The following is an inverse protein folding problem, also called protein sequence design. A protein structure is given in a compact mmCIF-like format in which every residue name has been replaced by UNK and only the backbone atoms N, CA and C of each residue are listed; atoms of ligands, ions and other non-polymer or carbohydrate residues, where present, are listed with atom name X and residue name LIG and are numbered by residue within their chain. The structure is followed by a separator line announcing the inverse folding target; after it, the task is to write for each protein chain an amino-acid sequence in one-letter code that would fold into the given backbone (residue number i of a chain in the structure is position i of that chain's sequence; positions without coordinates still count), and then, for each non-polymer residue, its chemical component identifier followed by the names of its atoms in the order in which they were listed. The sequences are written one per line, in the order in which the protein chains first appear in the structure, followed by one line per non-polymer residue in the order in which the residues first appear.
data_IF_338224152035
#
_entry.id   IF_338224152035
#
_cell.length_a   1.000
_cell.length_b   1.000
_cell.length_c   1.000
_cell.angle_alpha   90.00
_cell.angle_beta   90.00
_cell.angle_gamma   90.00
#
_symmetry.space_group_name_H-M   'P 1'
#
loop_
_entity.id
_entity.type
_entity.pdbx_description
1 polymer ?
#
# COMPACT_ATOMS: atom_id res chain seq x y z
N UNK A 1 -3.16 0.27 -8.10
CA UNK A 1 -2.22 1.50 -7.86
C UNK A 1 -0.76 0.74 -7.79
N UNK A 2 -0.62 -0.38 -7.38
CA UNK A 2 0.82 -0.89 -6.97
C UNK A 2 1.06 -2.37 -7.97
N UNK A 3 0.05 -2.61 -8.71
CA UNK A 3 -0.09 -2.97 -10.17
C UNK A 3 -0.35 -2.79 -11.24
N UNK A 4 -0.54 -1.49 -11.09
CA UNK A 4 -0.17 -0.48 -12.33
C UNK A 4 1.28 -0.16 -12.21
N UNK A 5 1.95 0.04 -11.31
CA UNK A 5 3.35 0.30 -11.01
C UNK A 5 3.82 -0.36 -11.76
N UNK A 6 3.97 -1.69 -11.08
CA UNK A 6 5.06 -2.77 -11.38
C UNK A 6 4.45 -3.17 -13.01
N UNK A 7 3.33 -2.92 -13.56
CA UNK A 7 3.10 -3.09 -14.92
C UNK A 7 3.06 -2.58 -15.81
N UNK A 8 3.20 -0.82 -15.54
CA UNK A 8 4.49 0.09 -15.99
C UNK A 8 5.64 0.23 -16.30
N UNK A 9 6.55 -0.44 -15.14
CA UNK A 9 7.55 -0.11 -14.97
C UNK A 9 8.45 -1.19 -15.74
N UNK A 10 7.70 -2.43 -15.45
CA UNK A 10 8.29 -3.71 -15.72
C UNK A 10 9.08 -4.45 -14.62
N UNK A 11 8.83 -3.58 -13.64
CA UNK A 11 9.42 -4.37 -12.15
C UNK A 11 8.59 -4.63 -11.25
N UNK A 12 8.98 -5.36 -10.20
CA UNK A 12 8.03 -5.66 -8.67
C UNK A 12 7.93 -4.84 -7.87
N UNK A 13 6.76 -5.11 -7.22
CA UNK A 13 6.98 -4.08 -6.11
C UNK A 13 6.72 -4.74 -5.02
N UNK A 14 6.96 -4.95 -3.14
CA UNK A 14 6.95 -5.57 -2.11
C UNK A 14 6.25 -4.52 -1.44
N UNK A 15 5.40 -4.73 -0.40
CA UNK A 15 4.58 -4.14 0.37
C UNK A 15 4.55 -4.98 2.15
N UNK A 16 5.23 -3.83 2.39
CA UNK A 16 5.41 -4.77 4.24
C UNK A 16 3.88 -4.53 4.72
N UNK A 17 3.12 -5.18 5.18
CA UNK A 17 1.60 -5.60 5.60
C UNK A 17 1.81 -4.72 6.87
N UNK A 18 3.01 -4.43 7.46
CA UNK A 18 3.03 -3.97 9.27
C UNK A 18 3.20 -2.76 9.09
N UNK A 19 3.90 -1.98 7.93
CA UNK A 19 4.11 -0.61 7.68
C UNK A 19 2.64 0.00 7.36
N UNK A 20 1.61 -0.82 6.59
CA UNK A 20 0.34 -0.36 5.98
C UNK A 20 0.00 0.93 7.44
N UNK A 21 -0.27 2.12 7.31
CA UNK A 21 -0.95 2.73 7.70
C UNK A 21 -2.61 2.90 7.82
N UNK A 22 -3.04 1.52 8.69
CA UNK A 22 -4.11 1.59 8.70
C UNK A 22 -5.00 1.79 9.71
N UNK A 23 -5.60 2.70 9.84
CA UNK A 23 -6.70 2.96 11.57
C UNK A 23 -7.15 1.77 12.06
N UNK A 24 -6.96 1.70 13.22
CA UNK A 24 -7.87 0.50 14.23
C UNK A 24 -9.26 0.14 14.10
N UNK A 25 -10.04 1.05 13.70
CA UNK A 25 -11.58 1.10 13.06
C UNK A 25 -11.31 0.26 11.83
N UNK A 26 -10.78 0.59 10.96
CA UNK A 26 -10.36 0.25 9.76
C UNK A 26 -9.91 -1.46 9.70
N UNK A 27 -9.08 -1.62 10.45
CA UNK A 27 -8.58 -2.65 10.68
C UNK A 27 -9.74 -4.25 11.27
N UNK A 28 -10.43 -3.52 12.46
CA UNK A 28 -11.28 -4.01 12.99
C UNK A 28 -12.72 -4.71 12.16
N UNK A 29 -12.77 -3.68 10.97
CA UNK A 29 -13.92 -3.82 9.88
C UNK A 29 -13.44 -5.03 8.59
N UNK A 30 -11.99 -5.09 8.36
CA UNK A 30 -11.27 -5.93 7.84
C UNK A 30 -11.38 -7.17 8.48
N UNK A 31 -11.07 -7.11 9.62
CA UNK A 31 -11.00 -8.57 10.60
C UNK A 31 -12.44 -8.92 10.54
N UNK A 32 -13.46 -8.07 10.53
CA UNK A 32 -14.99 -8.89 10.95
C UNK A 32 -15.43 -9.19 9.60
N UNK A 33 -15.04 -8.50 8.37
CA UNK A 33 -15.87 -8.82 7.13
C UNK A 33 -14.60 -10.04 6.07
N UNK A 34 -13.46 -10.05 6.88
CA UNK A 34 -12.70 -10.55 6.06
C UNK A 34 -12.13 -9.75 4.58
N UNK A 35 -12.21 -8.73 4.67
CA UNK A 35 -12.13 -7.74 3.50
C UNK A 35 -10.07 -7.55 3.96
N UNK A 36 -9.75 -6.80 2.74
CA UNK A 36 -8.19 -6.40 2.40
C UNK A 36 -8.40 -4.33 2.99
N UNK A 37 -7.58 -4.22 3.21
CA UNK A 37 -7.83 -2.31 3.43
C UNK A 37 -7.01 -2.14 2.02
N UNK A 38 -6.42 -2.95 1.87
CA UNK A 38 -5.48 -2.41 0.45
C UNK A 38 -6.17 -2.47 -1.21
N UNK A 39 -7.49 -2.59 -0.96
CA UNK A 39 -8.28 -2.97 -2.24
C UNK A 39 -10.21 -1.87 -1.48
N UNK A 40 -9.31 -0.65 -0.67
CA UNK A 40 -10.47 0.03 -0.29
C UNK A 40 -10.28 1.11 -0.83
N UNK A 41 -11.45 1.81 -1.89
CA UNK A 41 -10.86 3.05 -2.63
C UNK A 41 -11.17 4.28 -1.41
N UNK A 42 -10.09 4.99 -1.74
CA UNK A 42 -9.51 6.23 -1.24
C UNK A 42 -9.71 7.54 -1.28
N UNK A 43 -10.53 8.59 -1.12
CA UNK A 43 -10.14 9.85 -1.99
C UNK A 43 -9.84 11.14 -1.16
N UNK A 44 -8.02 10.58 -0.48
CA UNK A 44 -7.67 11.45 0.31
C UNK A 44 -6.02 11.33 0.00
N UNK A 45 -5.81 10.05 -0.74
CA UNK A 45 -4.27 9.23 -0.48
C UNK A 45 -3.44 9.62 -1.31
N UNK A 46 -2.25 9.40 -1.54
CA UNK A 46 -1.45 9.42 -2.98
C UNK A 46 -0.60 8.12 -2.47
N UNK A 47 -0.21 7.45 -3.82
CA UNK A 47 0.89 6.36 -3.78
C UNK A 47 1.86 7.22 -4.15
N UNK A 48 3.09 7.23 -3.82
CA UNK A 48 4.37 7.67 -4.50
C UNK A 48 5.45 7.04 -4.40
N UNK A 49 6.29 6.77 -5.20
CA UNK A 49 7.58 5.82 -5.50
C UNK A 49 8.34 7.29 -5.96
N UNK A 50 9.25 6.66 -4.86
CA UNK A 50 10.65 8.12 -5.20
C UNK A 50 11.69 7.36 -5.25
N UNK A 51 12.89 7.60 -5.69
CA UNK A 51 13.98 7.39 -5.48
C UNK A 51 14.83 6.75 -3.43
N UNK A 52 15.33 5.91 -3.17
CA UNK A 52 15.95 5.13 -2.13
C UNK A 52 16.40 6.49 -1.12
N UNK A 53 17.31 6.99 -1.97
CA UNK A 53 17.93 8.45 -1.39
C UNK A 53 17.66 9.20 -0.96
N UNK A 54 15.95 9.44 -1.36
CA UNK A 54 15.06 10.51 -1.10
C UNK A 54 14.17 9.91 0.23
N UNK A 55 13.92 9.09 0.13
CA UNK A 55 12.89 8.34 0.99
C UNK A 55 12.47 8.94 2.10
N UNK A 56 13.16 9.57 2.84
CA UNK A 56 13.21 9.56 3.95
C UNK A 56 13.12 11.40 4.22
N UNK A 57 13.90 11.90 3.23
CA UNK A 57 13.41 13.21 3.50
C UNK A 57 12.20 13.32 2.49
N UNK A 58 11.59 13.01 1.67
CA UNK A 58 10.44 13.07 0.60
C UNK A 58 9.17 12.74 2.45
N UNK A 59 9.42 11.32 2.66
CA UNK A 59 8.67 11.23 4.16
C UNK A 59 8.33 12.33 5.27
N UNK A 60 9.29 12.88 5.46
CA UNK A 60 9.54 14.18 6.25
C UNK A 60 8.58 15.33 5.63
N UNK A 61 8.79 15.37 4.31
CA UNK A 61 8.23 16.56 3.85
C UNK A 61 6.67 16.45 3.62
N UNK A 62 5.68 14.63 3.57
CA UNK A 62 4.77 14.71 3.62
C UNK A 62 4.37 14.74 4.94
N UNK A 63 4.72 14.43 6.28
CA UNK A 63 4.39 14.30 7.61
C UNK A 63 4.43 15.65 7.91
N UNK A 64 5.50 16.86 7.48
CA UNK A 64 5.19 18.32 7.97
C UNK A 64 3.81 18.69 7.80
N UNK A 65 2.84 17.95 6.94
CA UNK A 65 1.55 18.15 6.34
C UNK A 65 0.57 18.00 7.15
N UNK A 66 -0.56 18.56 7.28
CA UNK A 66 -1.34 18.06 8.09
C UNK A 66 -2.45 16.88 7.38
N UNK A 67 -2.41 17.30 6.06
CA UNK A 67 -2.79 15.55 5.57
C UNK A 67 -1.66 14.54 5.08
N UNK A 68 -0.69 14.76 5.37
CA UNK A 68 0.02 13.84 5.00
C UNK A 68 0.91 12.88 6.32
N UNK A 69 0.48 13.38 7.70
CA UNK A 69 0.94 13.29 9.11
C UNK A 69 0.76 11.76 9.60
N UNK A 70 0.32 11.23 8.41
CA UNK A 70 0.27 9.61 8.44
C UNK A 70 1.07 9.14 7.39
N UNK A 71 1.87 9.42 6.40
CA UNK A 71 2.70 8.88 5.27
C UNK A 71 3.60 7.94 6.32
N UNK A 72 3.61 7.21 5.15
CA UNK A 72 4.73 6.10 5.86
C UNK A 72 5.24 5.28 4.61
N UNK A 73 6.33 4.71 4.64
CA UNK A 73 7.05 4.20 3.67
C UNK A 73 6.37 2.47 3.99
N UNK A 74 6.25 2.04 2.80
CA UNK A 74 5.27 1.06 2.66
C UNK A 74 5.69 -0.06 2.05
N UNK A 75 7.13 -0.09 1.37
CA UNK A 75 7.45 -0.57 0.42
C UNK A 75 8.60 -0.37 -0.58
N UNK A 76 9.18 -1.49 -1.51
CA UNK A 76 10.40 -1.47 -2.10
C UNK A 76 9.85 -1.65 -3.64
N UNK A 77 10.58 -0.99 -4.49
CA UNK A 77 10.20 -1.49 -5.96
C UNK A 77 11.47 -2.55 -6.64
N UNK A 78 11.44 -3.81 -6.98
CA UNK A 78 12.11 -4.86 -7.18
C UNK A 78 12.53 -5.43 -8.57
N UNK A 79 13.90 -6.30 -8.39
CA UNK A 79 13.74 -6.42 -9.90
C UNK A 79 12.75 -7.47 -10.37
N UNK A 80 12.55 -8.53 -9.24
CA UNK A 80 11.79 -9.83 -9.79
C UNK A 80 10.19 -9.38 -9.82
N UNK A 81 9.67 -8.91 -10.75
CA UNK A 81 8.42 -8.92 -11.28
C UNK A 81 6.87 -9.36 -10.26
N UNK A 82 5.71 -8.71 -10.52
CA UNK A 82 5.00 -9.07 -9.89
C UNK A 82 4.80 -7.82 -8.39
N UNK A 83 3.39 -8.04 -7.94
CA UNK A 83 3.53 -7.32 -6.40
C UNK A 83 3.28 -8.50 -5.22
N UNK A 84 3.92 -8.29 -4.53
CA UNK A 84 3.68 -9.12 -3.13
C UNK A 84 4.10 -8.30 -1.89
N UNK A 85 2.87 -8.84 -1.15
CA UNK A 85 3.00 -8.29 0.25
C UNK A 85 3.93 -9.54 1.31
N UNK A 86 4.39 -8.97 2.16
CA UNK A 86 5.50 -8.88 2.95
C UNK A 86 4.83 -8.96 4.41
N UNK A 87 4.31 -10.49 4.99
CA UNK A 87 3.78 -10.51 6.42
C UNK A 87 4.99 -10.61 7.18
N UNK A 88 4.22 -11.50 8.57
CA UNK A 88 4.89 -12.00 9.44
C UNK A 88 5.97 -12.82 9.03
N UNK A 89 7.51 -12.50 9.80
CA UNK A 89 8.63 -12.91 9.50
C UNK A 89 9.32 -13.27 8.17
N UNK A 90 8.65 -11.85 7.60
CA UNK A 90 8.91 -11.91 6.14
C UNK A 90 8.60 -13.14 5.01
N UNK A 91 7.58 -13.79 5.55
CA UNK A 91 6.97 -14.53 4.47
C UNK A 91 6.44 -13.78 3.31
N UNK A 92 6.34 -13.77 2.10
CA UNK A 92 6.30 -13.08 1.01
C UNK A 92 5.30 -13.97 0.48
N UNK A 93 3.87 -13.50 -0.29
CA UNK A 93 2.40 -13.79 -1.02
C UNK A 93 2.37 -12.64 -1.85
N UNK A 94 1.53 -13.42 -3.31
CA UNK A 94 1.91 -12.30 -4.40
C UNK A 94 0.33 -11.85 -4.42
N UNK A 95 0.11 -10.86 -4.23
CA UNK A 95 -1.00 -9.92 -3.68
C UNK A 95 -1.85 -9.72 -5.34
N UNK A 96 -3.20 -10.56 -5.16
CA UNK A 96 -3.70 -10.82 -6.29
C UNK A 96 -4.79 -9.63 -6.49
N UNK A 97 -5.01 -9.23 -7.56
CA UNK A 97 -6.22 -7.85 -7.57
C UNK A 97 -7.40 -8.50 -7.15
N UNK A 98 -8.29 -7.99 -6.42
CA UNK A 98 -9.91 -8.42 -6.18
C UNK A 98 -10.57 -8.46 -7.45
N UNK A 99 -11.15 -9.69 -7.62
CA UNK A 99 -12.30 -9.74 -8.84
C UNK A 99 -13.55 -8.82 -8.96
N UNK A 100 -13.71 -8.18 -7.81
CA UNK A 100 -14.96 -6.96 -7.80
C UNK A 100 -14.35 -6.07 -6.27
N UNK A 101 -14.79 -5.53 -6.54
CA UNK A 101 -14.55 -4.05 -5.53
C UNK A 101 -15.92 -4.72 -4.36
N UNK A 102 -15.02 -4.47 -3.07
CA UNK A 102 -16.01 -5.17 -2.02
C UNK A 102 -17.39 -4.44 -1.92
N UNK A 103 -17.17 -3.02 -2.01
CA UNK A 103 -18.44 -2.51 -1.16
C UNK A 103 -19.45 -2.40 -3.08
N UNK A 104 -20.68 -1.74 -3.00
CA UNK A 104 -21.49 -1.42 -3.87
C UNK A 104 -21.38 0.04 -3.75
N UNK A 105 -21.21 1.10 -4.76
CA UNK A 105 -21.62 2.17 -4.70
C UNK A 105 -20.33 2.92 -3.76
N UNK A 106 -19.44 2.85 -3.67
CA UNK A 106 -18.46 3.40 -2.72
C UNK A 106 -17.81 4.43 -3.50
N UNK A 107 -17.84 4.88 -4.74
CA UNK A 107 -17.59 6.33 -5.08
C UNK A 107 -18.57 6.74 -6.56
#
# INVERSE_FOLDING_TARGET
MAHEFAAASGCGIELHEQKLPVNETVRGVCELLGLEALNFANEGKLVIAVAREAAEAALAQLQSHPLGRHAAIIGDVVERTGVRTIGLYGVKRTLDLPHAEPLPRIC
#
